data_IF_569181620268
#
_entry.id   IF_569181620268
#
_cell.length_a   1.000
_cell.length_b   1.000
_cell.length_c   1.000
_cell.angle_alpha   90.00
_cell.angle_beta   90.00
_cell.angle_gamma   90.00
#
_symmetry.space_group_name_H-M   'P 1'
#
loop_
_entity.id
_entity.type
_entity.pdbx_description
1 polymer ?
#
# COMPACT_ATOMS: atom_id res chain seq x y z
N UNK A 1 -4.18 6.71 7.53
CA UNK A 1 -4.79 6.50 6.44
C UNK A 1 -6.41 5.74 6.63
N UNK A 2 -6.42 5.01 7.85
CA UNK A 2 -7.57 3.85 7.88
C UNK A 2 -8.44 5.16 7.71
N UNK A 3 -9.09 6.50 8.21
CA UNK A 3 -10.09 7.30 7.84
C UNK A 3 -10.58 7.56 6.34
N UNK A 4 -8.92 8.41 5.46
CA UNK A 4 -9.18 8.73 4.33
C UNK A 4 -10.15 7.44 3.28
N UNK A 5 -9.43 6.20 3.15
CA UNK A 5 -10.26 5.34 2.57
C UNK A 5 -11.61 4.42 3.01
N UNK A 6 -12.12 4.63 4.25
CA UNK A 6 -13.20 4.69 4.82
C UNK A 6 -14.48 6.16 4.34
N UNK A 7 -13.81 7.06 4.30
CA UNK A 7 -14.20 8.33 3.91
C UNK A 7 -14.63 8.30 2.45
N UNK A 8 -13.51 7.56 1.49
CA UNK A 8 -13.93 7.38 -0.13
C UNK A 8 -14.91 6.53 -0.26
N UNK A 9 -15.09 5.26 0.44
CA UNK A 9 -16.41 4.04 0.23
C UNK A 9 -17.76 5.04 0.85
N UNK A 10 -17.64 5.76 2.11
CA UNK A 10 -18.75 6.75 2.31
C UNK A 10 -19.85 7.55 1.80
N UNK A 11 -18.27 8.36 1.16
CA UNK A 11 -19.19 9.91 0.42
C UNK A 11 -19.00 9.53 -1.15
N UNK A 12 -17.97 8.85 -1.47
CA UNK A 12 -17.69 8.81 -2.62
C UNK A 12 -18.79 7.72 -3.77
N UNK A 13 -18.61 6.42 -3.41
CA UNK A 13 -18.71 5.28 -3.23
C UNK A 13 -20.17 4.96 -3.45
N UNK A 14 -21.08 5.51 -1.53
CA UNK A 14 -21.79 5.86 -0.93
C UNK A 14 -22.75 4.20 -0.47
N UNK A 15 -21.42 3.52 0.26
CA UNK A 15 -21.63 2.46 0.71
C UNK A 15 -21.99 3.22 2.28
N UNK A 16 -22.52 1.55 2.96
CA UNK A 16 -22.80 1.88 4.21
C UNK A 16 -22.02 1.46 5.36
N UNK A 17 -21.57 2.06 6.32
CA UNK A 17 -20.59 2.36 7.23
C UNK A 17 -20.25 0.28 7.54
N UNK A 18 -21.42 -0.57 7.72
CA UNK A 18 -20.89 -1.76 7.66
C UNK A 18 -19.85 -2.65 6.80
N UNK A 19 -20.17 -1.96 5.72
CA UNK A 19 -19.74 -2.76 4.27
C UNK A 19 -18.08 -1.83 4.19
N UNK A 20 -18.15 -0.51 4.05
CA UNK A 20 -17.04 -0.04 3.87
C UNK A 20 -16.00 -0.50 4.81
N UNK A 21 -16.28 -0.58 6.38
CA UNK A 21 -15.48 -1.28 7.40
C UNK A 21 -15.63 -2.57 6.78
N UNK A 22 -15.94 -3.35 6.96
CA UNK A 22 -15.80 -4.76 6.63
C UNK A 22 -14.73 -5.12 5.12
N UNK A 23 -14.80 -4.15 4.04
CA UNK A 23 -13.91 -4.54 3.24
C UNK A 23 -12.61 -3.46 3.26
N UNK A 24 -12.49 -2.57 4.59
CA UNK A 24 -11.49 -1.92 4.67
C UNK A 24 -10.81 -3.22 5.67
N UNK A 25 -11.06 -3.69 6.53
CA UNK A 25 -10.82 -4.95 7.12
C UNK A 25 -10.16 -5.96 6.24
N UNK A 26 -10.67 -6.34 5.24
CA UNK A 26 -10.29 -7.78 4.48
C UNK A 26 -9.12 -7.00 3.77
N UNK A 27 -9.20 -5.84 2.86
CA UNK A 27 -7.93 -5.02 2.49
C UNK A 27 -6.68 -5.11 3.36
N UNK A 28 -7.27 -4.63 4.72
CA UNK A 28 -6.01 -4.44 5.72
C UNK A 28 -5.67 -6.29 6.01
N UNK A 29 -6.24 -6.85 6.08
CA UNK A 29 -5.94 -8.45 6.34
C UNK A 29 -5.46 -9.22 5.33
N UNK A 30 -5.29 -8.86 4.03
CA UNK A 30 -4.60 -9.62 2.71
C UNK A 30 -3.49 -8.37 2.49
N UNK A 31 -3.13 -7.68 2.98
CA UNK A 31 -2.15 -6.80 3.14
C UNK A 31 -1.00 -7.29 4.32
N UNK A 32 -1.41 -8.26 4.85
CA UNK A 32 -0.85 -8.89 6.16
C UNK A 32 -0.66 -10.24 5.84
N UNK A 33 -1.46 -10.75 5.24
CA UNK A 33 -2.11 -11.98 4.35
C UNK A 33 -0.28 -12.12 3.50
N UNK A 34 -0.67 -11.74 2.56
CA UNK A 34 -0.01 -11.50 1.06
C UNK A 34 1.56 -11.54 1.38
N UNK A 35 2.57 -10.95 2.49
CA UNK A 35 3.97 -11.25 2.63
C UNK A 35 4.46 -12.76 2.25
N UNK A 36 3.60 -13.54 3.11
CA UNK A 36 3.89 -14.75 3.53
C UNK A 36 4.07 -15.51 2.21
N UNK A 37 3.03 -14.94 1.22
CA UNK A 37 2.96 -15.24 0.33
C UNK A 37 4.43 -14.71 -1.02
N UNK A 38 4.76 -13.60 -0.56
CA UNK A 38 5.77 -13.05 -1.51
C UNK A 38 6.69 -13.26 -1.06
N UNK A 39 7.46 -13.68 0.67
CA UNK A 39 8.32 -13.98 1.11
C UNK A 39 8.74 -15.44 0.62
N UNK A 40 8.28 -16.72 0.08
CA UNK A 40 7.79 -17.92 -0.10
C UNK A 40 8.04 -17.60 -1.73
N UNK A 41 7.65 -17.05 -2.63
CA UNK A 41 8.17 -16.56 -3.68
C UNK A 41 9.51 -16.02 -4.24
N UNK A 42 9.79 -15.09 -3.42
CA UNK A 42 11.15 -14.30 -3.44
C UNK A 42 12.43 -15.38 -3.18
N UNK A 43 12.02 -16.56 -2.34
CA UNK A 43 13.02 -17.46 -1.20
C UNK A 43 12.97 -18.49 -2.33
N UNK A 44 11.95 -19.08 -3.14
CA UNK A 44 12.13 -20.24 -3.50
C UNK A 44 12.65 -19.46 -5.17
N UNK A 45 11.87 -18.90 -6.09
CA UNK A 45 11.49 -18.56 -7.54
C UNK A 45 12.55 -17.28 -7.69
N UNK A 46 12.19 -16.37 -7.65
CA UNK A 46 13.39 -14.98 -7.99
C UNK A 46 13.48 -14.38 -7.57
N UNK A 47 13.97 -14.85 -6.27
CA UNK A 47 14.94 -14.12 -5.03
C UNK A 47 14.27 -13.02 -5.09
N UNK A 48 14.92 -11.91 -3.71
CA UNK A 48 14.45 -10.87 -3.26
C UNK A 48 14.95 -9.57 -4.14
N UNK A 49 15.92 -9.31 -4.83
CA UNK A 49 15.55 -8.43 -5.74
C UNK A 49 14.78 -7.81 -6.84
N UNK A 50 14.16 -9.45 -7.58
CA UNK A 50 13.36 -8.97 -8.64
C UNK A 50 11.96 -9.18 -8.35
N UNK A 51 12.12 -9.88 -7.10
CA UNK A 51 10.52 -9.72 -6.49
C UNK A 51 10.23 -8.31 -5.92
N UNK A 52 11.29 -7.26 -5.77
CA UNK A 52 10.54 -6.49 -5.12
C UNK A 52 10.60 -5.20 -6.18
N UNK A 53 11.59 -5.39 -7.99
CA UNK A 53 11.00 -4.59 -8.48
C UNK A 53 9.59 -4.70 -9.47
N UNK A 54 9.15 -6.49 -9.40
CA UNK A 54 7.74 -6.53 -10.23
C UNK A 54 7.08 -6.38 -9.35
N UNK A 55 6.61 -6.62 -8.05
CA UNK A 55 6.05 -6.38 -7.06
C UNK A 55 5.40 -4.67 -6.68
N UNK A 56 6.93 -4.06 -6.72
CA UNK A 56 6.86 -2.43 -7.18
C UNK A 56 5.83 -1.59 -8.74
N UNK A 57 6.23 -2.58 -9.41
CA UNK A 57 5.32 -2.42 -10.20
C UNK A 57 3.66 -2.51 -10.32
N UNK A 58 3.37 -3.77 -9.69
CA UNK A 58 2.26 -4.31 -9.44
C UNK A 58 1.35 -3.06 -8.60
N UNK A 59 1.99 -3.07 -7.49
CA UNK A 59 1.94 -1.37 -6.08
C UNK A 59 1.51 -0.21 -7.46
N UNK A 60 2.27 0.28 -7.93
CA UNK A 60 2.26 1.37 -9.02
C UNK A 60 0.71 1.17 -9.37
N UNK A 61 0.47 0.18 -9.85
CA UNK A 61 -0.72 0.03 -10.89
C UNK A 61 -1.52 0.08 -10.27
N UNK A 62 -1.82 -0.61 -9.27
CA UNK A 62 -2.78 -0.55 -8.03
C UNK A 62 -3.13 0.55 -8.08
N UNK A 63 -2.49 1.78 -7.39
CA UNK A 63 -2.83 2.85 -6.76
C UNK A 63 -3.19 3.56 -8.40
N UNK A 64 -2.52 3.33 -9.11
CA UNK A 64 -3.23 4.18 -10.92
C UNK A 64 -4.64 3.41 -11.08
N UNK A 65 -4.89 2.46 -10.94
CA UNK A 65 -6.24 1.85 -11.40
C UNK A 65 -7.15 2.54 -10.05
N UNK A 66 -6.86 2.71 -9.15
CA UNK A 66 -7.64 2.74 -7.95
C UNK A 66 -7.47 4.89 -8.51
N UNK A 67 -6.70 5.22 -8.46
CA UNK A 67 -7.11 6.92 -8.69
C UNK A 67 -7.69 7.10 -10.27
N UNK A 68 -7.59 6.32 -11.20
CA UNK A 68 -8.92 6.38 -11.90
C UNK A 68 -10.00 6.03 -12.05
N UNK A 69 -10.48 5.02 -11.16
CA UNK A 69 -11.23 4.84 -9.93
C UNK A 69 -12.44 5.71 -9.44
N UNK A 70 -11.85 6.92 -8.93
CA UNK A 70 -11.79 7.75 -8.14
C UNK A 70 -12.26 9.06 -9.06
N UNK A 71 -11.81 8.93 -10.45
CA UNK A 71 -12.66 9.93 -11.40
C UNK A 71 -13.74 9.95 -11.52
N UNK A 72 -14.39 11.00 -11.70
CA UNK A 72 -15.94 11.03 -11.46
C UNK A 72 -16.82 11.31 -12.78
N UNK A 73 -15.61 11.34 -13.87
CA UNK A 73 -15.77 11.52 -15.75
C UNK A 73 -15.87 10.13 -15.65
N UNK A 74 -15.23 9.14 -15.40
CA UNK A 74 -15.24 7.51 -15.91
C UNK A 74 -16.53 6.41 -15.17
N UNK A 75 -16.98 6.57 -16.28
CA UNK A 75 -18.49 5.53 -16.36
C UNK A 75 -19.06 5.76 -15.14
N UNK A 76 -19.72 4.87 -14.55
CA UNK A 76 -20.97 4.59 -13.63
C UNK A 76 -20.26 4.21 -12.40
N UNK A 77 -21.55 4.40 -11.13
CA UNK A 77 -20.83 4.20 -10.13
C UNK A 77 -20.12 2.11 -10.07
N UNK A 78 -20.70 1.34 -10.73
CA UNK A 78 -19.92 -0.26 -10.95
C UNK A 78 -18.95 -0.14 -11.78
N UNK A 79 -18.66 0.88 -12.47
CA UNK A 79 -17.44 0.88 -12.91
C UNK A 79 -16.06 1.42 -11.53
N UNK A 80 -16.19 2.63 -11.25
CA UNK A 80 -15.70 3.39 -10.11
C UNK A 80 -15.36 1.89 -9.03
N UNK A 81 -16.30 1.08 -8.66
CA UNK A 81 -16.33 0.35 -7.89
C UNK A 81 -15.54 -0.85 -7.89
N UNK A 82 -15.54 -1.39 -9.46
CA UNK A 82 -14.97 -2.63 -9.67
C UNK A 82 -13.24 -1.69 -9.47
N UNK A 83 -12.92 -0.88 -10.35
CA UNK A 83 -12.17 0.18 -10.38
C UNK A 83 -11.16 0.25 -9.27
N UNK A 84 -12.00 0.31 -8.19
CA UNK A 84 -11.35 0.66 -6.81
C UNK A 84 -11.26 -0.63 -6.02
N UNK A 85 -11.97 -1.37 -6.18
CA UNK A 85 -11.48 -2.74 -5.74
C UNK A 85 -10.38 -3.75 -5.93
N UNK A 86 -10.27 -3.47 -7.38
CA UNK A 86 -8.93 -4.06 -7.82
C UNK A 86 -7.74 -3.87 -8.10
N UNK A 87 -7.56 -2.00 -8.08
CA UNK A 87 -6.77 -1.14 -7.19
C UNK A 87 -6.55 -1.72 -5.98
N UNK A 88 -7.06 -1.88 -4.75
CA UNK A 88 -7.00 -2.13 -3.70
C UNK A 88 -6.20 -3.42 -3.36
N UNK A 89 -6.70 -4.54 -4.62
CA UNK A 89 -6.28 -5.91 -4.45
C UNK A 89 -4.93 -6.07 -4.99
N UNK A 90 -4.38 -5.37 -6.27
CA UNK A 90 -3.17 -5.09 -6.49
C UNK A 90 -2.31 -4.21 -5.48
N UNK A 91 -2.63 -3.15 -5.06
CA UNK A 91 -1.64 -2.51 -3.67
C UNK A 91 -1.56 -3.40 -2.95
N UNK A 92 -2.79 -4.11 -2.44
CA UNK A 92 -2.01 -5.72 -1.47
C UNK A 92 -1.37 -6.75 -1.21
N UNK A 93 -1.33 -7.07 -2.96
CA UNK A 93 -0.46 -8.33 -3.36
C UNK A 93 0.49 -7.10 -3.21
N UNK A 94 0.79 -6.10 -4.50
CA UNK A 94 2.05 -5.43 -4.06
C UNK A 94 2.90 -5.02 -3.22
N UNK A 95 2.22 -4.58 -1.93
CA UNK A 95 2.50 -4.28 -0.55
C UNK A 95 2.76 -5.94 0.21
N UNK A 96 2.66 -6.62 -0.18
CA UNK A 96 2.74 -8.28 0.19
C UNK A 96 4.29 -8.39 -0.04
N UNK A 97 4.36 -8.83 -0.95
CA UNK A 97 6.15 -9.36 -1.28
C UNK A 97 6.94 -8.27 -1.50
N UNK A 98 6.62 -6.93 -1.27
CA UNK A 98 7.76 -5.58 -1.26
C UNK A 98 8.32 -5.89 0.90
N UNK A 99 7.22 -5.43 1.32
CA UNK A 99 7.44 -5.37 2.78
C UNK A 99 8.84 -6.42 3.42
N UNK A 100 8.67 -7.72 3.32
CA UNK A 100 9.22 -8.37 3.75
C UNK A 100 10.97 -9.08 3.03
N UNK A 101 10.75 -8.38 1.73
CA UNK A 101 11.99 -8.71 0.91
C UNK A 101 13.03 -7.40 0.82
N UNK A 102 12.32 -5.76 1.13
CA UNK A 102 12.93 -4.73 1.19
C UNK A 102 14.06 -4.76 2.69
N UNK A 103 13.42 -5.54 3.36
CA UNK A 103 14.16 -5.70 4.76
C UNK A 103 15.39 -6.37 4.92
N UNK A 104 15.18 -7.53 4.37
CA UNK A 104 15.65 -8.82 4.36
C UNK A 104 16.91 -8.35 3.29
N UNK A 105 16.94 -8.09 2.32
CA UNK A 105 17.54 -7.27 1.18
C UNK A 105 18.40 -6.30 1.38
N UNK A 106 17.95 -5.34 2.52
CA UNK A 106 18.77 -4.38 3.17
C UNK A 106 19.86 -4.85 3.77
N UNK A 107 19.46 -6.15 4.51
CA UNK A 107 20.17 -6.41 5.95
C UNK A 107 21.42 -6.99 5.33
N UNK A 108 20.63 -8.28 4.05
CA UNK A 108 21.82 -8.50 3.66
C UNK A 108 22.96 -7.94 3.15
N UNK A 109 23.30 -6.41 2.94
CA UNK A 109 24.02 -5.76 2.45
C UNK A 109 25.59 -5.60 3.53
N UNK A 110 25.33 -6.20 4.41
CA UNK A 110 26.54 -6.08 5.14
C UNK A 110 26.86 -7.52 5.54
N UNK A 111 28.06 -7.71 5.53
CA UNK A 111 28.47 -8.97 6.16
C UNK A 111 28.70 -8.82 7.70
N UNK A 112 29.05 -10.27 8.08
CA UNK A 112 29.04 -10.12 9.42
C UNK A 112 29.81 -9.25 10.50
N UNK A 113 30.49 -9.52 9.53
CA UNK A 113 32.05 -8.00 10.48
C UNK A 113 31.36 -6.89 11.10
N UNK A 114 30.33 -6.30 10.18
CA UNK A 114 30.00 -5.06 10.13
C UNK A 114 28.36 -4.90 10.36
N UNK A 115 28.23 -5.80 11.66
CA UNK A 115 26.80 -5.85 13.06
C UNK A 115 26.64 -4.42 13.02
N UNK A 116 27.00 -3.65 13.68
CA UNK A 116 26.91 -2.18 14.07
C UNK A 116 26.82 -1.17 12.91
N UNK A 117 26.97 -1.28 11.92
CA UNK A 117 26.38 -0.86 11.09
C UNK A 117 25.28 -1.19 10.74
N UNK A 118 25.12 -2.60 10.46
CA UNK A 118 23.86 -3.37 9.68
C UNK A 118 22.55 -2.79 10.88
N UNK A 119 22.63 -2.41 12.38
CA UNK A 119 22.17 -2.50 13.66
C UNK A 119 21.48 -0.92 13.08
N UNK A 120 22.64 0.17 13.20
CA UNK A 120 22.80 1.74 12.59
C UNK A 120 21.74 1.95 11.50
N UNK A 121 21.79 0.92 10.22
CA UNK A 121 20.60 0.80 9.52
C UNK A 121 19.37 0.63 9.46
N UNK A 122 19.07 -0.59 10.30
CA UNK A 122 17.81 -0.77 11.13
C UNK A 122 17.18 -0.03 12.00
N UNK A 123 17.81 0.60 12.53
CA UNK A 123 17.16 1.78 13.35
C UNK A 123 16.90 3.23 12.62
N UNK A 124 18.08 3.47 11.47
CA UNK A 124 17.21 4.64 10.39
C UNK A 124 16.25 4.27 9.81
N UNK A 125 16.39 2.91 9.40
CA UNK A 125 14.88 2.24 8.51
C UNK A 125 13.78 2.40 9.09
N UNK A 126 13.55 1.88 10.49
CA UNK A 126 12.50 2.02 11.42
C UNK A 126 12.14 3.42 11.53
N UNK A 127 12.99 4.13 11.92
CA UNK A 127 12.94 5.55 12.05
C UNK A 127 12.31 6.49 10.78
N UNK A 128 12.65 5.97 9.52
CA UNK A 128 12.13 6.34 8.26
C UNK A 128 10.85 6.06 8.20
N UNK A 129 10.67 4.32 8.02
CA UNK A 129 9.44 4.01 8.03
C UNK A 129 8.29 4.90 9.07
N UNK A 130 8.42 5.06 10.25
CA UNK A 130 7.39 5.71 11.04
C UNK A 130 7.01 7.25 10.93
N UNK A 131 8.55 7.87 10.92
CA UNK A 131 8.40 9.28 10.46
C UNK A 131 7.30 9.58 9.15
N UNK A 132 7.46 8.56 8.06
CA UNK A 132 6.62 8.62 6.75
C UNK A 132 4.94 8.02 6.99
N UNK A 133 4.98 7.38 8.44
CA UNK A 133 3.20 7.23 8.72
C UNK A 133 3.25 8.52 9.44
N UNK A 134 4.07 8.79 9.96
CA UNK A 134 3.23 10.30 10.85
C UNK A 134 2.95 11.21 10.27
N UNK A 135 3.81 11.46 8.87
CA UNK A 135 3.77 12.42 7.92
C UNK A 135 2.30 11.93 6.93
N UNK A 136 2.46 11.03 6.37
CA UNK A 136 1.33 10.49 5.64
C UNK A 136 -0.17 10.81 6.71
N UNK A 137 -0.12 10.83 8.16
CA UNK A 137 -1.55 10.33 8.95
C UNK A 137 -1.80 12.12 9.31
N UNK A 138 -0.85 13.55 8.64
CA UNK A 138 -1.60 14.46 8.82
C UNK A 138 -1.21 15.00 7.43
N UNK A 139 -0.65 14.31 6.37
CA UNK A 139 -0.59 15.55 4.97
C UNK A 139 -2.06 14.58 4.18
N UNK A 140 -2.18 13.53 4.34
CA UNK A 140 -3.30 12.94 3.67
C UNK A 140 -4.92 13.40 3.68
N UNK A 141 -5.35 13.50 4.89
CA UNK A 141 -5.82 14.22 4.95
C UNK A 141 -6.55 15.64 4.87
N UNK A 142 -5.12 16.67 5.72
CA UNK A 142 -5.01 18.23 4.99
C UNK A 142 -5.17 17.74 2.84
N UNK A 143 -4.53 17.36 2.42
CA UNK A 143 -5.18 17.42 0.92
C UNK A 143 -5.90 16.98 0.66
N UNK A 144 -6.95 15.83 0.80
CA UNK A 144 -8.64 15.65 1.34
C UNK A 144 -8.84 16.53 0.97
N UNK A 145 -8.70 17.72 2.44
CA UNK A 145 -9.91 18.96 2.46
C UNK A 145 -9.69 20.13 2.12
N UNK A 146 -8.09 20.16 1.97
CA UNK A 146 -7.78 21.60 1.11
C UNK A 146 -7.94 21.68 -0.24
N UNK A 147 -7.72 21.04 -0.99
CA UNK A 147 -7.66 20.31 -2.26
C UNK A 147 -8.54 20.03 -3.00
N UNK A 148 -9.83 21.07 -3.49
CA UNK A 148 -11.23 20.87 -4.22
C UNK A 148 -10.60 20.33 -5.60
N UNK A 149 -11.14 18.90 -6.10
CA UNK A 149 -10.72 18.63 -7.39
C UNK A 149 -12.20 18.55 -8.22
N UNK A 150 -12.41 19.20 -9.35
CA UNK A 150 -13.30 19.02 -10.23
C UNK A 150 -14.50 20.31 -10.05
N UNK A 151 -14.38 20.94 -8.75
CA UNK A 151 -15.11 22.22 -8.45
C UNK A 151 -15.74 22.04 -7.74
N UNK A 152 -15.98 21.08 -6.96
CA UNK A 152 -16.97 20.98 -5.46
C UNK A 152 -15.94 20.53 -4.25
#
# INVERSE_FOLDING_TARGET
>A
MKAVLILYFLYFLHWNEDTSTSIYHAFSSLCYFTPILGAAIADSWLGKFKTIIYLSLVYVLGHVIKSLGALPILGGQVVHTVLSLIGLSLIALGTGGIKPCVAAFGGDQFEEKHAEERTRYFSVFYLSINAGSLISTFITPMLRGDVQCFGE
#
